data_IF_146696290429
#
_entry.id   IF_146696290429
#
_cell.length_a   1.000
_cell.length_b   1.000
_cell.length_c   1.000
_cell.angle_alpha   90.00
_cell.angle_beta   90.00
_cell.angle_gamma   90.00
#
_symmetry.space_group_name_H-M   'P 1'
#
loop_
_entity.id
_entity.type
_entity.pdbx_description
1 polymer ?
#
# COMPACT_ATOMS: atom_id res chain seq x y z
N UNK A 1 24.55 11.73 15.79
CA UNK A 1 25.24 10.65 15.23
C UNK A 1 24.64 9.12 15.04
N UNK A 2 24.71 8.60 13.82
CA UNK A 2 24.09 7.47 13.98
C UNK A 2 25.05 6.33 13.79
N UNK A 3 25.47 5.50 14.49
CA UNK A 3 26.52 4.53 13.96
C UNK A 3 26.00 3.34 13.43
N UNK A 4 27.05 2.73 13.05
CA UNK A 4 26.64 1.26 12.40
C UNK A 4 25.79 0.42 12.93
N UNK A 5 26.28 0.45 14.71
CA UNK A 5 25.82 -0.68 15.22
C UNK A 5 24.36 -0.52 15.53
N UNK A 6 23.96 1.38 15.63
CA UNK A 6 22.49 1.27 15.43
C UNK A 6 21.61 1.02 14.27
N UNK A 7 22.39 1.04 13.01
CA UNK A 7 21.91 0.55 11.70
C UNK A 7 21.26 -1.02 11.41
N UNK A 8 22.73 -1.67 12.29
CA UNK A 8 22.19 -3.51 12.40
C UNK A 8 21.22 -3.56 13.27
N UNK A 9 21.12 -2.84 14.22
CA UNK A 9 20.33 -3.20 15.40
C UNK A 9 18.77 -2.93 14.93
N UNK A 10 18.56 -1.59 14.38
CA UNK A 10 17.34 -1.85 13.29
C UNK A 10 17.14 -2.70 12.48
N UNK A 11 18.15 -3.43 11.65
CA UNK A 11 17.47 -4.15 10.63
C UNK A 11 17.12 -5.45 11.47
N UNK A 12 17.84 -5.96 12.16
CA UNK A 12 17.59 -7.05 13.14
C UNK A 12 16.49 -7.11 13.72
N UNK A 13 15.80 -5.92 14.00
CA UNK A 13 14.70 -5.80 14.80
C UNK A 13 13.56 -5.89 14.03
N UNK A 14 13.94 -4.92 12.96
CA UNK A 14 12.51 -5.06 11.82
C UNK A 14 12.51 -6.20 11.30
N UNK A 15 13.11 -7.22 10.98
CA UNK A 15 13.78 -9.00 10.35
C UNK A 15 12.37 -9.89 11.53
N UNK A 16 12.61 -9.34 12.68
CA UNK A 16 11.54 -10.04 13.51
C UNK A 16 10.09 -9.94 13.41
N UNK A 17 9.75 -8.65 12.85
CA UNK A 17 8.53 -7.72 13.50
C UNK A 17 7.54 -8.30 11.73
N UNK A 18 8.67 -8.81 10.83
CA UNK A 18 7.79 -8.81 9.43
C UNK A 18 7.67 -10.48 8.83
N UNK A 19 6.98 -11.27 9.07
CA UNK A 19 6.85 -12.54 8.91
C UNK A 19 7.45 -13.10 7.63
N UNK A 20 8.21 -14.06 7.25
CA UNK A 20 8.73 -14.26 5.86
C UNK A 20 9.01 -13.48 4.92
N UNK A 21 9.64 -12.51 5.18
CA UNK A 21 10.56 -11.43 4.49
C UNK A 21 11.44 -12.12 4.11
N UNK A 22 12.12 -12.18 2.71
CA UNK A 22 13.09 -13.03 1.75
C UNK A 22 13.00 -12.69 0.52
N UNK A 23 13.36 -13.46 -0.52
CA UNK A 23 13.36 -13.65 -2.05
C UNK A 23 12.00 -13.51 -2.93
N UNK A 24 11.68 -13.88 -2.48
CA UNK A 24 10.00 -14.08 -2.57
C UNK A 24 9.10 -12.62 -3.00
N UNK A 25 9.89 -11.50 -1.90
CA UNK A 25 9.45 -10.65 -2.59
C UNK A 25 10.05 -9.34 -2.66
N UNK A 26 9.10 -8.28 -3.17
CA UNK A 26 9.46 -6.63 -4.06
C UNK A 26 8.86 -5.70 -3.39
N UNK A 27 10.61 -5.10 -3.06
CA UNK A 27 9.99 -3.92 -2.46
C UNK A 27 10.17 -2.86 -3.89
N UNK A 28 9.57 -1.90 -3.76
CA UNK A 28 9.63 -0.83 -4.18
C UNK A 28 10.29 0.56 -3.38
N UNK A 29 11.46 0.71 -3.52
CA UNK A 29 12.12 1.74 -3.22
C UNK A 29 12.26 3.25 -3.88
N UNK A 30 11.26 4.11 -3.49
CA UNK A 30 11.02 5.53 -4.38
C UNK A 30 10.89 6.73 -2.69
N UNK A 31 11.35 6.80 -1.93
CA UNK A 31 11.81 7.97 -0.97
C UNK A 31 12.43 7.86 -1.55
N UNK A 32 13.51 9.54 -1.13
CA UNK A 32 14.48 9.95 -1.32
C UNK A 32 15.35 9.15 -0.10
N UNK A 33 17.27 8.34 -0.81
CA UNK A 33 17.44 7.32 0.16
C UNK A 33 18.14 8.82 1.86
N UNK A 34 17.99 9.69 1.89
CA UNK A 34 18.58 10.65 2.18
C UNK A 34 18.01 10.65 3.29
N UNK A 35 16.63 9.89 3.38
CA UNK A 35 15.70 10.12 4.62
C UNK A 35 16.08 8.56 5.70
N UNK A 36 16.04 8.92 6.59
CA UNK A 36 16.02 7.81 7.93
C UNK A 36 15.49 6.79 7.60
N UNK A 37 14.33 6.70 6.98
CA UNK A 37 13.09 5.25 7.01
C UNK A 37 13.39 4.81 5.60
N UNK A 38 13.99 5.22 4.42
CA UNK A 38 14.08 4.90 3.65
C UNK A 38 15.46 3.68 3.52
N UNK A 39 16.31 4.59 4.03
CA UNK A 39 17.89 4.02 4.49
C UNK A 39 17.40 3.15 5.34
N UNK A 40 17.24 2.77 6.33
CA UNK A 40 16.55 1.76 6.76
C UNK A 40 15.69 0.65 6.11
N UNK A 41 14.58 0.88 5.53
CA UNK A 41 13.60 -0.24 4.92
C UNK A 41 14.75 -0.62 3.58
N UNK A 42 15.68 0.11 2.97
CA UNK A 42 16.57 -0.54 2.18
C UNK A 42 17.76 -1.37 2.77
N UNK A 43 18.15 -1.49 3.54
CA UNK A 43 18.74 -1.82 4.60
C UNK A 43 18.52 -3.18 5.10
N UNK A 44 17.16 -3.33 5.48
CA UNK A 44 16.61 -4.96 5.77
C UNK A 44 16.19 -5.52 4.57
N UNK A 45 15.95 -4.70 3.66
CA UNK A 45 15.76 -4.94 2.07
C UNK A 45 16.90 -6.92 1.92
N UNK A 46 18.04 -5.43 2.11
CA UNK A 46 19.01 -6.08 1.31
C UNK A 46 19.68 -7.34 2.33
N UNK A 47 19.92 -6.89 3.46
CA UNK A 47 20.33 -7.99 4.87
C UNK A 47 19.00 -9.69 4.71
N UNK A 48 17.51 -8.79 3.82
CA UNK A 48 16.49 -10.37 4.06
C UNK A 48 16.80 -10.74 2.46
N UNK A 49 17.11 -9.99 2.15
CA UNK A 49 18.14 -10.79 -0.17
C UNK A 49 16.65 -10.47 -0.63
N UNK A 50 15.94 -9.75 -0.33
CA UNK A 50 14.64 -8.89 -1.44
C UNK A 50 15.10 -8.23 -2.36
N UNK A 51 14.58 -8.31 -3.87
CA UNK A 51 14.56 -7.95 -4.80
C UNK A 51 14.20 -6.06 -4.82
N UNK A 52 15.08 -5.48 -4.88
CA UNK A 52 14.14 -3.69 -4.99
C UNK A 52 14.34 -3.31 -6.21
N UNK A 53 13.22 -2.83 -6.30
CA UNK A 53 12.81 -1.64 -7.89
C UNK A 53 12.86 -0.06 -7.24
N UNK A 54 13.43 0.30 -7.72
CA UNK A 54 13.76 1.94 -7.88
C UNK A 54 12.90 2.63 -8.55
N UNK A 55 12.29 3.88 -8.25
CA UNK A 55 10.92 4.40 -9.20
C UNK A 55 11.04 5.82 -8.03
N UNK A 56 10.38 6.74 -8.66
CA UNK A 56 9.66 7.84 -7.64
C UNK A 56 8.88 8.26 -7.48
N UNK A 57 8.88 9.15 -6.45
CA UNK A 57 6.91 9.72 -5.94
C UNK A 57 5.93 10.39 -7.18
N UNK A 58 6.81 10.58 -7.87
CA UNK A 58 5.99 11.50 -9.29
C UNK A 58 6.09 10.61 -10.28
N UNK A 59 6.31 9.01 -9.89
CA UNK A 59 6.40 8.28 -11.06
C UNK A 59 5.40 7.02 -11.01
N UNK A 60 5.40 6.50 -9.17
CA UNK A 60 4.69 5.56 -8.59
C UNK A 60 3.55 4.86 -9.44
N UNK A 61 2.25 6.10 -9.43
CA UNK A 61 1.11 5.27 -10.43
C UNK A 61 0.85 6.08 -11.66
N UNK A 62 0.13 5.31 -12.27
CA UNK A 62 -0.83 5.63 -13.29
C UNK A 62 -1.12 7.22 -13.63
N UNK A 63 -1.65 7.42 -12.72
CA UNK A 63 -2.06 9.29 -12.58
C UNK A 63 -0.93 10.32 -12.13
N UNK A 64 0.30 9.51 -12.00
CA UNK A 64 1.05 10.65 -11.57
C UNK A 64 1.69 11.80 -12.26
N UNK A 65 2.18 13.13 -12.10
CA UNK A 65 2.78 13.87 -13.27
C UNK A 65 3.33 14.11 -13.97
N UNK A 66 4.50 12.77 -13.81
CA UNK A 66 5.38 12.58 -14.63
C UNK A 66 5.46 11.67 -15.43
N UNK A 67 4.19 10.59 -15.11
CA UNK A 67 4.09 10.04 -16.13
C UNK A 67 3.34 9.90 -17.53
N UNK A 68 3.30 9.70 -18.49
CA UNK A 68 2.79 9.78 -19.56
C UNK A 68 1.62 9.42 -19.87
N UNK A 69 0.62 10.46 -19.73
CA UNK A 69 -0.84 10.00 -20.12
C UNK A 69 -1.16 8.79 -21.08
N UNK A 70 -1.29 7.46 -20.51
CA UNK A 70 -1.40 6.20 -21.00
C UNK A 70 -0.35 5.47 -21.51
N UNK A 71 1.04 5.50 -20.19
CA UNK A 71 1.87 4.70 -19.85
C UNK A 71 1.90 3.88 -18.31
N UNK A 72 2.04 2.75 -18.32
CA UNK A 72 2.14 2.01 -16.81
C UNK A 72 3.04 2.81 -15.73
N UNK A 73 2.38 3.30 -14.64
CA UNK A 73 3.26 3.34 -13.29
C UNK A 73 4.08 2.76 -13.09
N UNK A 74 5.03 3.23 -11.99
CA UNK A 74 6.36 1.73 -11.29
C UNK A 74 5.69 0.68 -10.34
N UNK A 75 4.34 1.40 -9.94
CA UNK A 75 3.75 0.46 -8.85
C UNK A 75 3.09 -1.02 -10.02
N UNK A 76 2.48 -0.49 -10.98
CA UNK A 76 1.54 -1.61 -12.13
C UNK A 76 3.01 -2.15 -12.63
N UNK A 77 3.74 -1.47 -12.70
CA UNK A 77 4.74 -2.33 -13.62
C UNK A 77 5.35 -3.61 -12.49
N UNK A 78 5.99 -3.16 -11.59
CA UNK A 78 6.75 -4.14 -10.49
C UNK A 78 6.18 -4.93 -10.03
N UNK A 79 4.89 -4.46 -9.72
CA UNK A 79 4.03 -5.44 -8.88
C UNK A 79 4.24 -5.58 -7.43
N UNK A 80 4.75 -4.63 -6.59
CA UNK A 80 5.51 -5.01 -5.40
C UNK A 80 4.89 -6.08 -4.60
N UNK A 81 5.14 -6.71 -3.81
CA UNK A 81 4.88 -7.13 -2.28
C UNK A 81 5.10 -6.30 -0.99
N UNK A 82 6.43 -5.43 -1.38
CA UNK A 82 6.18 -4.42 0.23
C UNK A 82 6.55 -2.94 -0.65
N UNK A 83 6.08 -2.09 0.68
CA UNK A 83 5.96 -0.85 0.22
C UNK A 83 6.23 -0.51 1.92
N UNK A 84 7.02 0.95 1.30
CA UNK A 84 6.85 1.89 2.56
C UNK A 84 6.16 3.33 2.13
N UNK A 85 5.03 3.72 2.90
CA UNK A 85 4.47 5.37 2.37
C UNK A 85 4.47 6.03 3.80
N UNK A 86 4.45 7.40 3.49
CA UNK A 86 4.21 8.55 4.05
C UNK A 86 2.92 8.86 4.39
N UNK A 87 2.11 9.17 5.14
CA UNK A 87 0.87 9.30 5.31
C UNK A 87 0.33 10.39 3.89
N UNK A 88 0.65 11.26 4.09
CA UNK A 88 0.63 12.19 2.49
C UNK A 88 0.37 11.38 0.85
N UNK A 89 1.34 10.61 1.14
CA UNK A 89 1.18 9.18 -0.05
C UNK A 89 -0.12 8.94 0.01
N UNK A 90 -0.64 8.11 1.15
CA UNK A 90 -1.96 7.52 1.42
C UNK A 90 -3.31 8.20 0.88
N UNK A 91 -2.69 9.55 1.76
CA UNK A 91 -3.96 10.33 1.35
C UNK A 91 -4.38 10.64 -0.35
N UNK A 92 -3.17 10.75 -0.47
CA UNK A 92 -2.78 11.08 -2.48
C UNK A 92 -3.45 9.34 -3.11
N UNK A 93 -3.33 8.44 -2.67
CA UNK A 93 -4.06 7.17 -2.83
C UNK A 93 -5.45 7.45 -2.68
N UNK A 94 -5.84 7.56 -1.67
CA UNK A 94 -7.34 7.38 -1.22
C UNK A 94 -8.00 8.25 -2.10
N UNK A 95 -7.77 9.30 -2.10
CA UNK A 95 -8.50 11.01 -3.00
C UNK A 95 -8.23 10.00 -4.46
N UNK A 96 -7.42 9.74 -4.80
CA UNK A 96 -7.17 9.25 -6.39
C UNK A 96 -8.30 8.02 -6.36
N UNK A 97 -8.40 6.86 -5.67
CA UNK A 97 -9.39 5.94 -5.56
C UNK A 97 -10.61 6.54 -5.59
N UNK A 98 -10.91 7.25 -4.63
CA UNK A 98 -12.19 8.11 -4.27
C UNK A 98 -12.67 9.02 -5.93
N UNK A 99 -11.81 9.53 -6.89
CA UNK A 99 -12.16 10.30 -7.76
C UNK A 99 -12.34 9.20 -8.97
N UNK A 100 -11.39 8.02 -8.55
CA UNK A 100 -11.84 7.30 -10.04
C UNK A 100 -13.00 6.86 -9.96
N UNK A 101 -13.36 6.34 -8.20
CA UNK A 101 -14.95 5.60 -7.64
C UNK A 101 -15.94 7.14 -8.08
N UNK A 102 -16.05 8.36 -8.33
CA UNK A 102 -16.63 9.52 -8.54
C UNK A 102 -16.90 9.35 -10.09
N UNK A 103 -15.74 9.29 -10.52
CA UNK A 103 -15.62 9.42 -12.42
C UNK A 103 -16.24 8.24 -12.92
N UNK A 104 -16.45 7.09 -12.70
CA UNK A 104 -17.18 6.27 -12.73
C UNK A 104 -18.78 6.22 -12.70
N UNK A 105 -19.13 7.07 -11.64
CA UNK A 105 -20.56 7.45 -11.65
C UNK A 105 -21.86 6.05 -11.16
N UNK A 106 -22.67 6.60 -10.85
CA UNK A 106 -23.93 6.00 -10.52
C UNK A 106 -23.92 4.20 -9.58
N UNK A 107 -24.06 3.56 -10.07
CA UNK A 107 -24.10 2.01 -10.03
C UNK A 107 -22.50 1.52 -9.17
N UNK A 108 -21.71 2.05 -9.70
CA UNK A 108 -20.13 1.59 -9.11
C UNK A 108 -19.88 2.61 -8.01
N UNK A 109 -20.36 3.84 -7.85
CA UNK A 109 -20.30 4.44 -6.52
C UNK A 109 -21.55 3.86 -5.62
N UNK A 110 -22.31 3.41 -6.08
CA UNK A 110 -23.33 2.84 -4.68
C UNK A 110 -22.68 1.62 -4.07
N UNK A 111 -22.49 0.53 -5.76
CA UNK A 111 -21.43 -0.70 -4.77
C UNK A 111 -20.25 -0.33 -4.20
N UNK A 112 -19.49 0.42 -3.99
CA UNK A 112 -18.11 1.05 -3.58
C UNK A 112 -18.56 1.49 -2.32
N UNK A 113 -19.60 2.04 -1.77
CA UNK A 113 -20.14 2.61 -0.61
C UNK A 113 -20.63 1.64 0.05
N UNK A 114 -21.51 0.47 -0.20
CA UNK A 114 -22.06 -0.89 0.15
C UNK A 114 -21.09 -1.49 0.42
N UNK A 115 -20.35 -2.03 -0.12
CA UNK A 115 -19.22 -3.16 -0.07
C UNK A 115 -17.87 -2.45 0.88
N UNK A 116 -17.99 -0.86 1.02
CA UNK A 116 -17.01 -0.35 2.45
C UNK A 116 -18.01 -0.15 3.56
N UNK A 117 -18.90 0.03 3.46
CA UNK A 117 -19.53 -0.41 5.07
C UNK A 117 -19.78 -1.34 5.21
N UNK A 118 -20.38 -2.86 5.06
CA UNK A 118 -19.91 -4.11 4.82
C UNK A 118 -18.90 -4.22 5.40
N UNK A 119 -17.63 -4.04 4.66
CA UNK A 119 -16.16 -4.51 5.23
C UNK A 119 -16.10 -3.52 6.53
N UNK A 120 -16.68 -2.51 6.96
CA UNK A 120 -16.27 -1.75 8.00
C UNK A 120 -17.08 -2.37 9.18
N UNK A 121 -18.26 -2.87 8.70
CA UNK A 121 -19.07 -3.69 9.82
C UNK A 121 -18.13 -4.78 10.73
N UNK A 122 -17.64 -5.59 9.31
CA UNK A 122 -17.22 -7.00 9.94
C UNK A 122 -15.62 -6.38 10.39
N UNK A 123 -15.11 -5.27 10.47
CA UNK A 123 -13.91 -5.19 10.95
C UNK A 123 -14.29 -4.64 12.56
N UNK A 124 -15.50 -4.17 12.59
CA UNK A 124 -16.22 -3.65 13.98
C UNK A 124 -16.85 -4.59 14.59
N UNK A 125 -16.55 -5.56 13.80
CA UNK A 125 -17.01 -7.32 14.37
C UNK A 125 -18.55 -7.47 14.76
N UNK A 126 -19.64 -6.60 13.79
CA UNK A 126 -20.61 -6.81 13.41
C UNK A 126 -21.18 -7.90 12.81
N UNK A 127 -21.83 -8.77 13.57
CA UNK A 127 -22.93 -9.89 12.53
C UNK A 127 -23.52 -9.65 11.41
N UNK A 128 -23.91 -8.10 11.05
CA UNK A 128 -23.93 -8.22 9.54
C UNK A 128 -22.67 -7.85 8.64
N UNK A 129 -21.30 -7.85 8.92
CA UNK A 129 -20.44 -8.14 8.29
C UNK A 129 -20.06 -9.06 7.25
N UNK A 130 -19.66 -8.69 5.99
CA UNK A 130 -19.32 -9.60 4.51
C UNK A 130 -18.39 -10.54 5.28
N UNK A 131 -19.20 -11.74 5.51
CA UNK A 131 -18.47 -13.13 6.15
C UNK A 131 -18.42 -14.18 4.91
N UNK A 132 -17.62 -14.75 4.85
CA UNK A 132 -17.06 -15.65 4.11
C UNK A 132 -17.29 -15.36 2.48
N UNK A 133 -18.13 -15.85 1.24
CA UNK A 133 -18.18 -15.85 0.21
C UNK A 133 -18.68 -14.51 -0.02
N UNK A 134 -19.19 -13.70 0.59
CA UNK A 134 -19.57 -12.44 0.16
C UNK A 134 -18.65 -11.49 0.63
N UNK A 135 -17.67 -11.65 1.41
CA UNK A 135 -16.23 -10.89 1.32
C UNK A 135 -15.39 -11.29 0.30
N UNK A 136 -15.50 -12.74 -0.43
CA UNK A 136 -15.01 -12.68 -1.34
C UNK A 136 -15.46 -12.13 -3.00
N UNK A 137 -16.57 -11.91 -3.01
CA UNK A 137 -17.22 -11.38 -3.85
C UNK A 137 -17.03 -9.55 -4.38
N UNK A 138 -16.93 -9.23 -2.98
CA UNK A 138 -16.73 -8.14 -3.08
C UNK A 138 -15.32 -7.38 -3.22
N UNK A 139 -14.67 -8.24 -2.84
CA UNK A 139 -13.08 -8.45 -2.94
C UNK A 139 -12.80 -8.42 -4.47
N UNK A 140 -13.34 -9.36 -5.17
CA UNK A 140 -12.63 -9.45 -6.91
C UNK A 140 -13.37 -8.64 -7.25
N UNK A 141 -14.64 -8.07 -7.23
CA UNK A 141 -15.12 -7.13 -7.84
C UNK A 141 -14.90 -5.41 -7.83
N UNK A 142 -14.37 -5.25 -6.45
CA UNK A 142 -14.05 -3.66 -5.90
C UNK A 142 -12.89 -3.81 -5.53
N UNK A 143 -12.45 -4.26 -4.38
CA UNK A 143 -10.95 -4.59 -3.94
C UNK A 143 -9.94 -4.74 -4.65
N UNK A 144 -10.25 -5.51 -5.68
CA UNK A 144 -9.58 -6.15 -6.41
C UNK A 144 -8.75 -5.23 -7.63
N UNK A 145 -9.92 -4.01 -8.17
CA UNK A 145 -9.26 -3.18 -9.08
C UNK A 145 -8.95 -2.07 -8.06
N UNK A 146 -9.11 -1.95 -7.17
CA UNK A 146 -8.18 -0.54 -6.08
C UNK A 146 -6.54 -1.24 -5.71
N UNK A 147 -6.63 -2.65 -5.64
CA UNK A 147 -5.14 -3.09 -5.31
C UNK A 147 -4.45 -3.10 -6.78
N UNK A 148 -5.20 -3.23 -7.86
CA UNK A 148 -4.41 -3.20 -9.01
C UNK A 148 -3.49 -1.45 -8.87
N UNK A 149 -4.59 -0.99 -8.45
CA UNK A 149 -3.48 0.44 -8.57
C UNK A 149 -2.59 0.59 -7.80
N UNK A 150 -2.16 -0.54 -6.89
CA UNK A 150 -0.98 -0.90 -6.17
C UNK A 150 -0.35 -2.04 -6.41
N UNK A 151 -0.58 -2.22 -7.56
CA UNK A 151 0.45 -3.64 -8.63
C UNK A 151 -0.04 -4.82 -8.07
N UNK A 152 -1.61 -4.98 -7.53
CA UNK A 152 -2.59 -5.94 -6.96
C UNK A 152 -1.59 -7.49 -6.26
N UNK A 153 -0.29 -7.11 -5.67
CA UNK A 153 0.21 -7.89 -4.96
C UNK A 153 0.82 -7.99 -3.45
N UNK A 154 0.50 -6.60 -3.10
CA UNK A 154 1.04 -6.10 -2.09
C UNK A 154 0.52 -7.12 -1.07
N UNK A 155 1.66 -7.10 -0.25
CA UNK A 155 1.68 -8.29 0.87
C UNK A 155 1.48 -7.54 2.17
N UNK A 156 2.34 -6.44 2.32
CA UNK A 156 2.86 -5.34 3.52
C UNK A 156 3.00 -4.11 2.89
N UNK A 157 2.53 -2.74 4.05
CA UNK A 157 2.66 -1.60 3.86
C UNK A 157 2.98 -0.76 4.96
N UNK A 158 4.01 -0.46 5.30
CA UNK A 158 4.81 0.28 6.53
C UNK A 158 4.60 1.98 6.21
N UNK A 159 3.56 2.45 7.24
CA UNK A 159 3.23 3.48 6.88
C UNK A 159 4.48 3.99 7.94
N UNK A 160 5.05 5.38 8.16
CA UNK A 160 5.47 6.22 8.62
C UNK A 160 6.15 7.47 8.40
N UNK A 161 6.66 8.24 9.15
CA UNK A 161 7.47 10.04 8.95
C UNK A 161 6.66 10.98 9.32
N UNK A 162 5.29 10.81 9.64
CA UNK A 162 3.90 11.90 10.00
C UNK A 162 2.73 10.93 10.94
N UNK A 163 2.11 11.84 11.53
CA UNK A 163 0.62 10.79 12.09
C UNK A 163 -0.10 10.56 10.86
N UNK A 164 -0.70 10.00 10.70
CA UNK A 164 -1.45 9.10 10.35
C UNK A 164 -3.14 9.47 10.73
N UNK A 165 -3.85 9.83 9.78
CA UNK A 165 -5.64 9.94 10.04
C UNK A 165 -6.16 8.65 10.53
N UNK A 166 -6.89 8.34 11.39
CA UNK A 166 -7.76 7.32 11.54
C UNK A 166 -8.29 7.10 10.52
N UNK A 167 -9.36 7.30 9.91
CA UNK A 167 -9.84 7.45 8.94
C UNK A 167 -9.57 6.97 7.47
N UNK A 168 -8.25 7.16 7.49
CA UNK A 168 -6.84 7.41 6.08
C UNK A 168 -6.50 6.14 6.73
N UNK A 169 -6.20 5.46 7.36
CA UNK A 169 -5.56 4.64 7.98
C UNK A 169 -6.88 3.02 7.89
N UNK A 170 -8.33 3.56 8.60
CA UNK A 170 -9.12 2.88 7.96
C UNK A 170 -9.34 2.10 6.71
N UNK A 171 -9.27 3.77 5.84
CA UNK A 171 -10.01 3.34 4.45
C UNK A 171 -9.01 2.98 3.86
N UNK A 172 -7.55 2.59 4.43
CA UNK A 172 -6.69 2.23 3.39
C UNK A 172 -6.60 0.57 4.22
N UNK A 173 -6.73 -0.08 4.82
CA UNK A 173 -6.93 -1.28 5.70
C UNK A 173 -8.17 -2.05 5.07
N UNK A 174 -9.29 -1.24 5.01
CA UNK A 174 -10.58 -1.58 4.34
C UNK A 174 -10.51 -2.14 2.43
N UNK A 175 -9.64 -1.18 2.13
CA UNK A 175 -9.70 -1.01 0.80
C UNK A 175 -8.78 -2.31 -0.07
N UNK A 176 -7.16 -2.32 0.81
CA UNK A 176 -6.33 -3.02 0.37
C UNK A 176 -6.16 -4.34 1.11
N UNK A 177 -6.79 -4.44 2.27
CA UNK A 177 -6.40 -5.81 2.86
C UNK A 177 -6.87 -5.98 4.41
#
# INVERSE_FOLDING_TARGET
MITHGNIVATTAAVMTVIPNLGSKDVYLAYLPLAHVFEMAAESVMLAAGVAIGYGSPMTLTDTSNKVKKGTKGDVTVLKPTLLTAVPAIIDRIRDGVVKKVEEKGGLAKNLFQIAYKRRLAAVKGSWLGAWGLEKLVWDTIIFKKIRTVLGGNLRFMLCGGAPLSGDSQQFINICVG
#
